data_IF_469086540415
#
_entry.id   IF_469086540415
#
_cell.length_a   1.000
_cell.length_b   1.000
_cell.length_c   1.000
_cell.angle_alpha   90.00
_cell.angle_beta   90.00
_cell.angle_gamma   90.00
#
_symmetry.space_group_name_H-M   'P 1'
#
loop_
_entity.id
_entity.type
_entity.pdbx_description
1 polymer ?
#
# COMPACT_ATOMS: atom_id res chain seq x y z
N UNK A 1 -7.26 -0.60 -0.53
CA UNK A 1 -6.51 0.97 -0.76
C UNK A 1 -8.08 1.91 -1.33
N UNK A 2 -8.32 1.46 -2.37
CA UNK A 2 -9.88 2.07 -3.43
C UNK A 2 -9.38 3.12 -3.02
N UNK A 3 -8.29 3.97 -3.88
CA UNK A 3 -8.10 4.87 -3.81
C UNK A 3 -7.66 5.56 -5.69
N UNK A 4 -7.14 6.64 -5.80
CA UNK A 4 -7.13 7.18 -7.13
C UNK A 4 -5.90 8.45 -7.28
N UNK A 5 -4.69 8.29 -7.80
CA UNK A 5 -4.16 9.13 -8.03
C UNK A 5 -2.99 9.25 -6.84
N UNK A 6 -1.88 10.12 -6.67
CA UNK A 6 -1.04 10.22 -5.09
C UNK A 6 -1.96 10.68 -4.21
N UNK A 7 -2.21 12.17 -4.81
CA UNK A 7 -2.93 12.58 -3.58
C UNK A 7 -4.31 13.25 -4.07
N UNK A 8 -4.92 13.10 -5.34
CA UNK A 8 -6.11 13.12 -6.30
C UNK A 8 -6.34 12.60 -7.07
N UNK A 9 -7.22 12.65 -7.63
CA UNK A 9 -8.07 11.82 -9.27
C UNK A 9 -7.63 12.38 -9.58
N UNK A 10 -7.23 13.81 -9.14
CA UNK A 10 -6.78 14.90 -10.55
C UNK A 10 -5.66 14.65 -11.33
N UNK A 11 -4.81 14.26 -10.33
CA UNK A 11 -3.36 13.66 -10.37
C UNK A 11 -3.19 13.52 -11.90
N UNK A 12 -3.99 12.47 -12.50
CA UNK A 12 -3.58 12.22 -13.98
C UNK A 12 -4.31 13.23 -15.12
N UNK A 13 -4.86 14.27 -14.71
CA UNK A 13 -4.89 15.53 -15.85
C UNK A 13 -3.40 16.23 -16.32
N UNK A 14 -2.38 15.76 -15.85
CA UNK A 14 -1.20 16.50 -16.25
C UNK A 14 -0.55 14.65 -17.38
N UNK A 15 -0.94 13.70 -17.09
CA UNK A 15 0.14 12.42 -17.54
C UNK A 15 -0.90 11.61 -18.39
N UNK A 16 -2.46 11.60 -18.35
CA UNK A 16 -3.24 10.56 -19.10
C UNK A 16 -4.44 11.08 -19.88
N UNK A 17 -4.56 10.32 -20.79
CA UNK A 17 -6.12 10.32 -20.98
C UNK A 17 -6.57 12.15 -22.07
N UNK A 18 -4.93 12.53 -22.46
CA UNK A 18 -4.99 13.95 -23.08
C UNK A 18 -5.39 15.13 -22.07
N UNK A 19 -4.92 14.15 -20.57
CA UNK A 19 -5.52 15.22 -19.37
C UNK A 19 -6.77 15.32 -18.82
N UNK A 20 -7.51 14.41 -19.39
CA UNK A 20 -8.86 13.72 -19.00
C UNK A 20 -9.27 12.69 -18.04
N UNK A 21 -8.95 11.77 -18.26
CA UNK A 21 -9.02 10.29 -17.86
C UNK A 21 -8.40 9.94 -16.93
N UNK A 22 -9.09 9.01 -16.43
CA UNK A 22 -8.14 8.21 -14.72
C UNK A 22 -7.78 7.22 -15.33
N UNK A 23 -6.65 6.33 -14.72
CA UNK A 23 -6.49 5.10 -15.11
C UNK A 23 -7.72 4.51 -14.58
N UNK A 24 -7.58 3.03 -15.18
CA UNK A 24 -8.78 1.96 -14.75
C UNK A 24 -9.27 1.30 -13.48
N UNK A 25 -7.40 1.25 -12.74
CA UNK A 25 -7.70 1.18 -11.57
C UNK A 25 -8.25 1.81 -10.49
N UNK A 26 -8.74 3.18 -11.12
CA UNK A 26 -9.64 4.01 -10.52
C UNK A 26 -10.67 4.01 -10.06
N UNK A 27 -11.61 3.01 -11.08
CA UNK A 27 -12.97 2.89 -11.02
C UNK A 27 -13.28 2.46 -9.72
N UNK A 28 -14.42 1.88 -9.63
CA UNK A 28 -15.24 0.99 -8.48
C UNK A 28 -15.66 -0.04 -9.06
N UNK A 29 -16.45 0.21 -10.53
CA UNK A 29 -16.86 -0.99 -11.05
C UNK A 29 -15.89 -0.90 -12.62
N UNK A 30 -15.79 -2.14 -12.62
CA UNK A 30 -14.25 -2.23 -14.30
C UNK A 30 -15.45 -2.38 -15.53
N UNK A 31 -16.09 -1.23 -15.66
CA UNK A 31 -17.04 -0.96 -17.38
C UNK A 31 -16.17 -0.23 -17.61
N UNK A 32 -16.29 -0.45 -18.94
CA UNK A 32 -15.26 -0.19 -20.16
C UNK A 32 -15.41 1.41 -20.34
N UNK A 33 -16.33 2.16 -19.92
CA UNK A 33 -16.04 3.96 -20.13
C UNK A 33 -15.74 4.35 -18.14
N UNK A 34 -15.67 3.82 -17.31
CA UNK A 34 -15.35 4.50 -15.90
C UNK A 34 -14.52 4.99 -15.47
N UNK A 35 -13.42 5.42 -16.76
CA UNK A 35 -12.37 6.50 -16.66
C UNK A 35 -12.04 7.71 -17.06
N UNK A 36 -13.27 7.55 -18.48
CA UNK A 36 -13.39 8.30 -19.13
C UNK A 36 -13.53 9.79 -18.74
N UNK A 37 -13.00 10.80 -19.08
CA UNK A 37 -13.51 12.34 -18.85
C UNK A 37 -13.57 12.40 -17.10
N UNK A 38 -13.11 11.54 -16.20
CA UNK A 38 -13.55 11.64 -14.84
C UNK A 38 -12.37 12.70 -14.31
N UNK A 39 -11.35 13.07 -14.60
CA UNK A 39 -10.58 14.03 -13.91
C UNK A 39 -10.66 15.49 -14.33
N UNK A 40 -11.65 15.57 -15.21
CA UNK A 40 -12.28 17.07 -15.42
C UNK A 40 -14.06 16.92 -14.90
N UNK A 41 -14.60 16.12 -14.29
CA UNK A 41 -15.71 15.93 -13.24
C UNK A 41 -15.45 16.60 -11.95
N UNK A 42 -16.55 17.78 -11.20
CA UNK A 42 -16.61 18.26 -10.37
C UNK A 42 -16.61 16.61 -9.33
N UNK A 43 -16.09 16.69 -8.19
CA UNK A 43 -15.77 15.48 -7.13
C UNK A 43 -17.11 14.54 -7.02
N UNK A 44 -18.63 15.71 -6.84
CA UNK A 44 -19.33 14.88 -6.42
C UNK A 44 -20.55 13.50 -7.49
N UNK A 45 -19.74 14.28 -8.85
CA UNK A 45 -19.93 13.24 -10.04
C UNK A 45 -18.88 12.33 -9.86
N UNK A 46 -17.60 12.45 -10.12
CA UNK A 46 -16.56 11.59 -10.24
C UNK A 46 -16.59 10.32 -8.79
N UNK A 47 -17.00 10.98 -7.93
CA UNK A 47 -17.28 9.87 -6.95
C UNK A 47 -18.18 8.52 -6.44
N UNK A 48 -18.80 8.73 -7.94
CA UNK A 48 -20.15 7.59 -8.64
C UNK A 48 -19.57 6.52 -9.28
N UNK A 49 -18.68 6.78 -9.90
CA UNK A 49 -17.93 5.89 -10.56
C UNK A 49 -16.30 5.07 -10.12
N UNK A 50 -15.96 6.21 -9.53
CA UNK A 50 -14.30 6.26 -9.56
C UNK A 50 -13.99 7.00 -7.89
N UNK A 51 -13.04 6.09 -7.17
CA UNK A 51 -12.35 6.29 -5.91
C UNK A 51 -11.83 7.60 -5.95
N UNK A 52 -11.97 8.85 -5.16
CA UNK A 52 -11.23 9.95 -5.61
C UNK A 52 -10.13 10.61 -4.38
N UNK A 53 -10.43 9.22 -3.11
CA UNK A 53 -9.30 9.51 -2.35
C UNK A 53 -8.10 9.15 -2.89
N UNK A 54 -6.24 9.95 -2.18
CA UNK A 54 -5.58 10.26 -2.79
C UNK A 54 -4.99 8.79 -1.94
N UNK A 55 -3.75 7.83 -2.91
CA UNK A 55 -3.46 6.90 -2.74
C UNK A 55 -2.15 7.01 -1.47
N UNK A 56 -1.88 8.05 -1.39
CA UNK A 56 -0.69 8.52 -0.38
C UNK A 56 -1.60 8.65 1.15
N UNK A 57 -2.60 9.34 0.57
CA UNK A 57 -3.38 9.74 2.41
C UNK A 57 -4.08 8.25 2.56
N UNK A 58 -4.39 7.26 1.76
CA UNK A 58 -4.88 6.16 2.04
C UNK A 58 -4.11 4.93 2.97
N UNK A 59 -2.91 4.97 2.32
CA UNK A 59 -1.86 4.25 2.57
C UNK A 59 -1.36 4.69 3.80
N UNK A 60 -1.11 5.72 4.12
CA UNK A 60 -0.79 6.40 5.39
C UNK A 60 -1.90 6.31 6.42
N UNK A 61 -3.46 6.18 6.21
CA UNK A 61 -4.20 6.21 7.18
C UNK A 61 -4.10 4.53 7.56
N UNK A 62 -4.10 3.31 6.70
CA UNK A 62 -3.92 2.29 6.92
C UNK A 62 -2.79 2.06 8.32
N UNK A 63 -1.77 1.93 7.94
CA UNK A 63 -0.48 2.19 8.09
C UNK A 63 -0.60 3.09 9.42
N UNK A 64 -0.90 4.07 9.58
CA UNK A 64 -1.24 4.50 11.18
C UNK A 64 -2.20 3.57 12.26
N UNK A 65 -3.14 3.03 11.19
CA UNK A 65 -3.64 2.04 12.27
C UNK A 65 -3.13 0.84 12.68
N UNK A 66 -2.13 0.46 11.66
CA UNK A 66 -1.13 -0.85 11.97
C UNK A 66 0.19 -0.17 12.91
N UNK A 67 0.40 0.58 12.83
CA UNK A 67 1.96 1.03 13.45
C UNK A 67 2.26 -0.34 14.34
N UNK A 68 0.99 0.08 15.84
CA UNK A 68 1.59 -0.62 16.83
C UNK A 68 1.28 -2.20 16.68
N UNK A 69 0.53 -2.83 16.27
CA UNK A 69 1.03 -4.04 15.61
C UNK A 69 1.96 -4.15 15.05
N UNK A 70 2.53 -3.77 13.98
CA UNK A 70 3.82 -3.92 13.43
C UNK A 70 4.80 -4.04 14.06
N UNK A 71 4.95 -2.90 15.15
CA UNK A 71 5.80 -2.49 16.16
C UNK A 71 5.87 -3.77 17.18
N UNK A 72 5.35 -4.57 17.67
CA UNK A 72 4.68 -5.61 18.61
C UNK A 72 5.21 -7.32 17.68
N UNK A 73 4.70 -6.97 16.28
CA UNK A 73 5.26 -8.08 15.56
C UNK A 73 6.75 -8.06 15.72
N UNK A 74 7.37 -6.85 15.08
CA UNK A 74 8.92 -6.65 15.02
C UNK A 74 9.72 -7.44 16.18
N UNK A 75 9.06 -6.54 17.20
CA UNK A 75 9.74 -7.29 18.73
C UNK A 75 9.38 -8.88 19.01
N UNK A 76 8.36 -9.09 18.57
CA UNK A 76 8.66 -10.80 18.19
C UNK A 76 9.69 -11.78 17.65
N UNK A 77 9.22 -10.78 16.49
CA UNK A 77 10.65 -11.59 15.40
C UNK A 77 12.31 -11.34 16.15
N UNK A 78 12.47 -9.91 16.05
CA UNK A 78 13.86 -9.54 16.56
C UNK A 78 14.20 -10.75 17.97
N UNK A 79 13.14 -11.27 19.00
CA UNK A 79 13.46 -12.17 19.86
C UNK A 79 13.93 -12.98 19.60
N UNK A 80 13.10 -13.51 18.21
CA UNK A 80 12.98 -15.14 17.54
C UNK A 80 14.18 -15.27 16.97
N UNK A 81 14.98 -14.13 16.17
CA UNK A 81 16.28 -13.93 15.41
C UNK A 81 17.28 -14.11 16.66
N UNK A 82 16.66 -13.44 17.97
CA UNK A 82 18.44 -13.40 18.50
C UNK A 82 17.82 -15.17 19.20
N UNK A 83 17.11 -16.13 19.75
CA UNK A 83 17.35 -17.47 19.77
C UNK A 83 17.63 -18.03 18.89
N UNK A 84 17.18 -17.74 18.30
CA UNK A 84 18.04 -18.82 16.30
C UNK A 84 19.25 -18.51 16.23
N UNK A 85 19.96 -17.26 16.60
CA UNK A 85 21.09 -17.13 16.59
C UNK A 85 22.23 -17.92 17.81
N UNK A 86 21.41 -17.65 18.76
CA UNK A 86 22.26 -18.21 20.26
C UNK A 86 22.18 -19.25 20.04
N UNK A 87 21.43 -20.30 19.58
CA UNK A 87 20.88 -22.01 19.47
C UNK A 87 21.91 -22.16 18.21
N UNK A 88 22.48 -21.81 17.10
CA UNK A 88 22.87 -22.18 16.27
C UNK A 88 24.24 -22.13 16.41
N UNK A 89 24.80 -20.61 17.08
CA UNK A 89 26.03 -20.43 17.70
C UNK A 89 26.69 -22.00 18.75
N UNK A 90 25.46 -22.02 19.81
CA UNK A 90 25.83 -23.52 20.51
C UNK A 90 25.93 -24.29 20.25
N UNK A 91 24.85 -24.96 19.08
CA UNK A 91 25.32 -25.83 18.24
C UNK A 91 27.02 -26.15 17.57
N UNK A 92 27.18 -25.15 16.74
CA UNK A 92 28.07 -25.14 16.33
C UNK A 92 29.15 -24.99 16.72
N UNK A 93 30.02 -24.55 18.28
CA UNK A 93 30.83 -24.71 19.18
C UNK A 93 31.12 -26.05 19.56
N UNK A 94 29.55 -26.73 20.18
CA UNK A 94 29.62 -28.15 20.62
C UNK A 94 30.10 -28.82 19.56
N UNK A 95 29.37 -28.77 18.59
CA UNK A 95 29.96 -29.58 17.06
C UNK A 95 31.50 -29.48 16.69
N UNK A 96 32.60 -28.87 17.04
CA UNK A 96 33.46 -28.19 17.20
C UNK A 96 34.65 -28.76 18.07
N UNK A 97 34.03 -29.32 18.90
CA UNK A 97 34.67 -29.92 20.41
C UNK A 97 34.78 -31.38 19.94
N UNK A 98 34.26 -31.66 19.15
CA UNK A 98 34.01 -33.73 18.82
C UNK A 98 34.64 -33.50 17.41
N UNK A 99 35.50 -32.39 16.97
CA UNK A 99 36.06 -32.80 15.27
C UNK A 99 37.68 -32.22 15.48
#
# INVERSE_FOLDING_TARGET
LECCGVTNYTDWSSVFGRGKDVTIGCCIEKTDDCFEGMAEKPIEEARKYIYTQGCYQAIKSDLQGLTIGLGVACLILAVIQVLSITCACGIAKNTQQYA
#
